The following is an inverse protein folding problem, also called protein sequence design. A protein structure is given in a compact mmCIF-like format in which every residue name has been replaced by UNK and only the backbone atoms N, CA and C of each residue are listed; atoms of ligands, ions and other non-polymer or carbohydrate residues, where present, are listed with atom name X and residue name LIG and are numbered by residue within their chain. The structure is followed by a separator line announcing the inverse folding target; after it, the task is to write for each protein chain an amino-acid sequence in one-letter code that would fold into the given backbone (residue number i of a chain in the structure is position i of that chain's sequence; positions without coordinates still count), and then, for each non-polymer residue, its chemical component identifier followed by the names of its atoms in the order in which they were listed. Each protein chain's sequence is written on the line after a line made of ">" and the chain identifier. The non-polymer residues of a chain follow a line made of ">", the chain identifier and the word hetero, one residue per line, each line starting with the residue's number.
data_IF_333921196115
#
_entry.id   IF_333921196115
#
_cell.length_a   1.000
_cell.length_b   1.000
_cell.length_c   1.000
_cell.angle_alpha   90.00
_cell.angle_beta   90.00
_cell.angle_gamma   90.00
#
_symmetry.space_group_name_H-M   'P 1'
#
loop_
_entity.id
_entity.type
_entity.pdbx_description
1 polymer ?
#
# COMPACT_ATOMS: atom_id res chain seq x y z
N UNK A 1 -19.33 -14.00 1.16
CA UNK A 1 -17.92 -13.24 -0.07
C UNK A 1 -16.96 -14.29 0.01
N UNK A 2 -15.87 -14.34 -0.66
CA UNK A 2 -14.59 -15.16 -0.83
C UNK A 2 -13.73 -14.07 -0.48
N UNK A 3 -13.50 -14.18 0.43
CA UNK A 3 -11.94 -13.43 0.85
C UNK A 3 -11.01 -13.23 -0.02
N UNK A 4 -10.61 -11.92 -0.94
CA UNK A 4 -9.86 -11.89 -1.91
C UNK A 4 -8.64 -12.09 -1.73
N UNK A 5 -8.02 -13.06 -1.80
CA UNK A 5 -6.82 -13.88 -0.52
C UNK A 5 -5.88 -12.96 -1.39
N UNK A 6 -5.50 -12.62 -0.27
CA UNK A 6 -4.38 -11.36 -0.37
C UNK A 6 -2.82 -12.24 -0.61
N UNK A 7 -2.49 -11.78 -2.22
CA UNK A 7 -1.30 -11.89 -2.95
C UNK A 7 -0.15 -11.97 -2.14
N UNK A 8 0.64 -13.27 -2.39
CA UNK A 8 2.11 -13.21 -1.76
C UNK A 8 3.21 -12.50 -2.79
N UNK A 9 4.12 -12.26 -2.38
CA UNK A 9 5.01 -11.84 -3.24
C UNK A 9 5.37 -13.01 -4.62
N UNK A 10 5.96 -13.98 -4.08
CA UNK A 10 5.50 -14.85 -5.57
C UNK A 10 4.47 -14.81 -6.42
N UNK A 11 3.30 -14.76 -5.90
CA UNK A 11 2.07 -14.57 -6.67
C UNK A 11 2.25 -13.32 -7.23
N UNK A 12 2.57 -12.09 -6.91
CA UNK A 12 3.13 -11.08 -7.53
C UNK A 12 3.94 -11.11 -8.67
N UNK A 13 5.13 -11.66 -8.90
CA UNK A 13 6.18 -11.57 -9.49
C UNK A 13 5.17 -12.90 -11.03
N UNK A 14 5.12 -13.92 -10.80
CA UNK A 14 4.21 -14.87 -11.73
C UNK A 14 3.09 -13.75 -12.43
N UNK A 15 2.54 -12.93 -11.73
CA UNK A 15 1.19 -12.43 -12.37
C UNK A 15 1.85 -10.88 -13.41
N UNK A 16 2.70 -10.28 -12.78
CA UNK A 16 3.16 -9.36 -13.52
C UNK A 16 4.32 -9.67 -14.56
N UNK A 17 4.99 -11.04 -14.46
CA UNK A 17 5.66 -11.50 -15.81
C UNK A 17 4.38 -12.03 -16.93
N UNK A 18 3.41 -12.73 -16.10
CA UNK A 18 2.54 -12.71 -17.30
C UNK A 18 1.61 -11.32 -17.89
N UNK A 19 1.65 -10.35 -17.01
CA UNK A 19 1.45 -8.82 -17.48
C UNK A 19 2.72 -8.95 -18.69
N UNK A 20 3.55 -8.70 -18.36
CA UNK A 20 4.81 -8.30 -19.06
C UNK A 20 4.79 -9.01 -20.97
N UNK A 21 4.61 -10.09 -20.74
CA UNK A 21 4.20 -11.35 -21.47
C UNK A 21 2.95 -11.35 -22.26
N UNK A 22 2.12 -10.01 -22.22
CA UNK A 22 1.00 -9.91 -22.99
C UNK A 22 0.00 -10.48 -22.50
N UNK A 23 -0.24 -10.98 -20.95
CA UNK A 23 -1.02 -11.85 -20.19
C UNK A 23 -1.15 -13.23 -20.55
N UNK A 24 0.22 -14.10 -21.37
CA UNK A 24 0.08 -15.43 -21.68
C UNK A 24 1.58 -15.51 -21.52
N UNK A 25 2.05 -16.73 -20.57
CA UNK A 25 3.73 -17.35 -20.47
C UNK A 25 3.38 -18.92 -20.20
N UNK A 26 4.54 -19.35 -20.49
CA UNK A 26 5.12 -20.80 -20.10
C UNK A 26 6.26 -21.02 -19.49
N UNK A 27 6.88 -22.37 -19.38
CA UNK A 27 7.63 -22.89 -18.67
C UNK A 27 9.06 -21.79 -19.08
N UNK A 28 9.18 -21.66 -20.00
CA UNK A 28 10.49 -21.09 -20.72
C UNK A 28 10.24 -19.66 -20.40
N UNK A 29 9.49 -19.10 -20.19
CA UNK A 29 8.88 -17.61 -19.83
C UNK A 29 9.58 -17.51 -18.28
N UNK A 30 9.22 -18.62 -17.37
CA UNK A 30 9.79 -18.87 -16.09
C UNK A 30 11.01 -18.98 -16.03
N UNK A 31 11.57 -19.83 -16.59
CA UNK A 31 12.87 -20.66 -16.68
C UNK A 31 13.89 -19.37 -16.47
N UNK A 32 13.58 -18.37 -18.01
CA UNK A 32 14.26 -17.23 -17.97
C UNK A 32 13.76 -15.27 -17.27
N UNK A 33 12.90 -15.92 -15.88
CA UNK A 33 12.82 -15.08 -15.13
C UNK A 33 13.38 -15.30 -13.78
N UNK A 34 13.60 -14.02 -12.76
CA UNK A 34 14.08 -13.59 -11.73
C UNK A 34 13.31 -14.98 -11.29
N UNK A 35 11.99 -15.27 -11.46
CA UNK A 35 11.34 -16.69 -10.45
C UNK A 35 12.07 -17.41 -10.29
N UNK A 36 13.27 -17.87 -11.15
CA UNK A 36 13.84 -18.96 -11.37
C UNK A 36 14.89 -19.42 -9.57
N UNK A 37 14.98 -18.25 -9.27
CA UNK A 37 15.70 -18.28 -7.82
C UNK A 37 14.71 -19.04 -6.65
N UNK A 38 13.54 -18.93 -7.38
CA UNK A 38 12.67 -19.74 -5.90
C UNK A 38 12.79 -21.18 -6.15
N UNK A 39 13.12 -21.84 -7.35
CA UNK A 39 13.08 -23.19 -7.60
C UNK A 39 11.70 -23.67 -8.23
N UNK A 40 11.70 -24.99 -9.17
CA UNK A 40 10.60 -25.51 -9.55
C UNK A 40 9.39 -25.76 -8.81
N UNK A 41 9.53 -26.62 -7.64
CA UNK A 41 9.07 -26.52 -6.53
C UNK A 41 7.93 -25.73 -6.07
N UNK A 42 8.65 -24.95 -5.69
CA UNK A 42 7.81 -23.72 -4.97
C UNK A 42 6.85 -22.61 -6.42
N UNK A 43 7.44 -22.73 -7.06
CA UNK A 43 6.93 -22.17 -8.12
C UNK A 43 5.40 -23.06 -8.59
N UNK A 44 5.51 -23.91 -9.09
CA UNK A 44 4.51 -25.45 -9.48
C UNK A 44 3.25 -25.28 -8.29
N UNK A 45 3.95 -25.16 -7.08
CA UNK A 45 2.72 -24.91 -6.06
C UNK A 45 2.05 -23.52 -5.94
N UNK A 46 2.95 -22.65 -6.00
CA UNK A 46 2.53 -21.48 -6.40
C UNK A 46 1.48 -21.12 -7.84
N UNK A 47 1.78 -21.52 -8.56
CA UNK A 47 1.22 -21.97 -9.99
C UNK A 47 -0.39 -22.58 -9.70
N UNK A 48 -0.22 -23.82 -9.20
CA UNK A 48 -1.80 -24.39 -8.57
C UNK A 48 -1.90 -23.31 -7.73
N UNK A 49 -1.48 -22.70 -6.79
CA UNK A 49 -2.62 -22.34 -5.72
C UNK A 49 -2.84 -20.67 -6.46
N UNK A 50 -2.30 -20.13 -7.68
CA UNK A 50 -2.82 -19.49 -8.42
C UNK A 50 -4.15 -19.33 -9.34
N UNK A 51 -3.90 -20.73 -9.92
CA UNK A 51 -5.30 -21.29 -10.74
C UNK A 51 -6.25 -21.34 -9.53
N UNK A 52 -6.08 -22.08 -8.58
CA UNK A 52 -7.25 -22.36 -7.77
C UNK A 52 -7.97 -21.58 -7.16
N UNK A 53 -7.02 -19.87 -6.83
CA UNK A 53 -7.93 -19.04 -6.88
C UNK A 53 -8.82 -18.08 -8.04
N UNK A 54 -8.39 -18.99 -9.25
CA UNK A 54 -8.78 -18.19 -10.41
C UNK A 54 -8.06 -17.04 -11.12
N UNK A 55 -6.94 -17.15 -10.57
CA UNK A 55 -6.15 -15.83 -10.73
C UNK A 55 -5.19 -15.89 -12.41
N UNK A 56 -5.00 -17.23 -12.94
CA UNK A 56 -4.55 -17.53 -13.93
C UNK A 56 -5.08 -19.05 -14.20
N UNK A 57 -5.43 -19.27 -15.51
CA UNK A 57 -5.92 -20.44 -16.13
C UNK A 57 -5.12 -21.40 -16.67
N UNK A 58 -4.95 -22.25 -17.42
CA UNK A 58 -4.23 -23.22 -17.57
C UNK A 58 -4.38 -23.43 -19.43
N UNK A 59 -4.40 -23.55 -20.02
CA UNK A 59 -4.44 -23.25 -21.78
C UNK A 59 -3.84 -24.99 -22.31
N UNK A 60 -4.58 -25.17 -23.57
CA UNK A 60 -4.60 -26.62 -23.91
C UNK A 60 -3.02 -27.01 -24.34
N UNK A 61 -2.40 -25.70 -24.79
CA UNK A 61 -1.35 -25.72 -24.95
C UNK A 61 0.07 -25.88 -24.12
N UNK A 62 -0.52 -26.17 -22.66
CA UNK A 62 0.62 -25.97 -21.61
C UNK A 62 0.70 -24.70 -21.30
N UNK A 63 0.31 -23.45 -21.73
CA UNK A 63 1.02 -22.19 -21.18
C UNK A 63 -0.21 -21.80 -20.13
N UNK A 64 -0.06 -20.70 -19.67
CA UNK A 64 -0.62 -20.14 -18.61
C UNK A 64 -1.62 -18.35 -18.92
N UNK A 65 -2.57 -18.16 -18.71
CA UNK A 65 -2.97 -17.25 -18.92
C UNK A 65 -3.71 -16.22 -17.82
N UNK A 66 -3.20 -15.20 -17.63
CA UNK A 66 -3.71 -14.12 -16.87
C UNK A 66 -5.20 -13.94 -17.03
N UNK A 67 -6.19 -14.30 -15.37
CA UNK A 67 -7.56 -13.86 -16.02
C UNK A 67 -7.95 -12.35 -15.91
N UNK A 68 -9.22 -12.31 -16.39
CA UNK A 68 -9.74 -10.47 -15.83
C UNK A 68 -9.52 -10.59 -14.42
N UNK A 69 -9.98 -11.26 -13.91
CA UNK A 69 -10.11 -11.32 -11.95
C UNK A 69 -8.86 -10.85 -11.17
N UNK A 70 -7.61 -11.29 -12.06
CA UNK A 70 -6.22 -11.39 -11.64
C UNK A 70 -5.71 -9.78 -11.79
N UNK A 71 -6.03 -9.45 -12.87
CA UNK A 71 -6.36 -7.99 -13.70
C UNK A 71 -6.98 -6.79 -12.94
N UNK A 72 -7.78 -6.86 -12.72
CA UNK A 72 -8.38 -6.36 -11.77
C UNK A 72 -7.87 -5.59 -10.58
N UNK A 73 -7.49 -6.76 -9.70
CA UNK A 73 -6.45 -6.20 -8.22
C UNK A 73 -5.80 -4.79 -8.27
N UNK A 74 -4.68 -5.06 -9.70
CA UNK A 74 -3.30 -3.95 -9.94
C UNK A 74 -3.76 -2.84 -11.33
N UNK A 75 -4.40 -3.73 -12.12
CA UNK A 75 -4.23 -3.00 -13.54
C UNK A 75 -5.07 -2.53 -14.35
N UNK A 76 -6.33 -2.68 -13.17
CA UNK A 76 -7.68 -2.28 -13.97
C UNK A 76 -7.68 -0.73 -14.11
N UNK A 77 -7.86 -0.18 -15.42
CA UNK A 77 -8.35 0.57 -15.16
C UNK A 77 -9.75 1.54 -14.10
N UNK A 78 -10.55 0.50 -13.48
CA UNK A 78 -11.52 1.07 -12.87
C UNK A 78 -11.45 1.36 -11.32
N UNK A 79 -10.18 0.50 -10.65
CA UNK A 79 -9.32 0.65 -9.37
C UNK A 79 -8.71 2.02 -9.48
N UNK A 80 -8.90 3.02 -8.42
CA UNK A 80 -7.41 4.33 -8.73
C UNK A 80 -6.58 3.67 -8.39
N UNK A 81 -5.73 4.86 -8.68
CA UNK A 81 -4.71 4.94 -8.38
C UNK A 81 -3.87 4.19 -7.00
N UNK A 82 -4.27 5.61 -6.04
CA UNK A 82 -4.13 5.22 -4.76
C UNK A 82 -4.58 3.74 -4.03
N UNK A 83 -5.69 3.25 -4.29
CA UNK A 83 -5.87 1.86 -3.93
C UNK A 83 -4.98 0.92 -4.40
N UNK A 84 -4.67 0.96 -5.87
CA UNK A 84 -3.45 -0.17 -6.23
C UNK A 84 -2.18 0.08 -5.61
N UNK A 85 -1.81 0.86 -5.30
CA UNK A 85 -0.70 1.66 -4.50
C UNK A 85 -0.88 1.10 -2.84
N UNK A 86 -1.51 1.08 -2.41
CA UNK A 86 -2.16 0.18 -0.84
C UNK A 86 -2.03 -1.30 -1.22
N UNK A 87 -2.58 -1.57 -1.93
CA UNK A 87 -2.60 -3.11 -2.53
C UNK A 87 -1.33 -3.83 -3.10
N UNK A 88 -0.77 -3.15 -3.60
CA UNK A 88 0.89 -3.20 -3.76
C UNK A 88 1.67 -3.05 -2.61
N UNK A 89 1.53 -2.34 -1.46
CA UNK A 89 2.12 -2.30 -0.31
C UNK A 89 1.98 -3.53 0.61
N UNK A 90 0.60 -3.85 0.92
CA UNK A 90 0.04 -4.87 0.99
C UNK A 90 1.14 -6.14 1.11
N UNK A 91 1.31 -6.33 -0.18
CA UNK A 91 2.49 -7.66 -0.43
C UNK A 91 3.98 -7.34 -0.25
N UNK A 92 4.54 -5.96 -0.37
CA UNK A 92 5.51 -5.57 0.12
C UNK A 92 5.79 -4.48 0.06
N UNK A 93 6.90 -3.83 0.91
CA UNK A 93 7.54 -2.78 0.81
C UNK A 93 8.57 -2.75 -0.59
N UNK A 94 8.23 -1.64 -0.82
CA UNK A 94 8.77 -1.06 -2.76
C UNK A 94 9.30 0.77 -2.77
N UNK A 95 9.90 0.68 -3.10
CA UNK A 95 10.93 1.92 -4.30
C UNK A 95 9.77 2.35 -4.69
N UNK A 96 9.86 3.51 -5.39
CA UNK A 96 9.19 4.45 -6.15
C UNK A 96 9.30 3.74 -7.90
N UNK A 97 10.56 3.63 -7.65
CA UNK A 97 10.45 2.90 -9.13
C UNK A 97 10.26 1.34 -9.45
N UNK A 98 10.03 0.61 -8.92
CA UNK A 98 9.52 -0.36 -8.29
C UNK A 98 7.92 -0.48 -8.56
N UNK A 99 7.48 0.87 -7.55
CA UNK A 99 5.93 1.02 -7.88
C UNK A 99 5.70 1.75 -9.61
N UNK A 100 6.11 2.01 -10.00
CA UNK A 100 6.41 2.61 -11.50
C UNK A 100 6.13 1.27 -12.40
N UNK A 101 7.23 0.44 -11.88
CA UNK A 101 7.71 -0.41 -12.75
C UNK A 101 6.53 -1.69 -12.58
N UNK A 102 5.95 -2.00 -11.96
CA UNK A 102 4.81 -2.79 -11.30
C UNK A 102 3.22 -1.99 -12.07
N UNK A 103 3.00 -1.36 -11.07
CA UNK A 103 1.61 -0.17 -11.59
C UNK A 103 1.40 0.14 -12.78
N UNK A 104 2.85 -0.20 -13.68
CA UNK A 104 2.88 0.65 -15.13
C UNK A 104 2.10 2.50 -15.13
N UNK A 105 2.08 3.34 -14.08
CA UNK A 105 1.75 4.19 -13.82
C UNK A 105 2.95 5.30 -13.76
N UNK A 106 2.55 6.32 -14.75
CA UNK A 106 3.35 7.52 -14.89
C UNK A 106 4.03 7.54 -13.32
N UNK A 107 5.65 8.16 -13.14
CA UNK A 107 6.24 8.70 -11.85
C UNK A 107 5.32 10.05 -11.57
N UNK A 108 5.01 11.09 -12.21
CA UNK A 108 4.11 12.05 -11.91
C UNK A 108 2.75 11.98 -11.05
N UNK A 109 2.29 10.87 -11.89
CA UNK A 109 0.90 10.37 -11.20
C UNK A 109 0.96 9.43 -9.61
N UNK A 110 1.82 9.28 -9.73
CA UNK A 110 2.16 8.19 -8.47
C UNK A 110 2.36 9.01 -7.43
N UNK A 111 3.70 9.81 -7.98
CA UNK A 111 3.65 11.19 -6.45
C UNK A 111 2.77 11.19 -5.97
N UNK A 112 1.99 12.46 -6.39
CA UNK A 112 0.66 13.04 -5.95
C UNK A 112 -0.61 12.10 -5.80
N UNK A 113 -0.28 10.53 -5.61
CA UNK A 113 -1.27 10.09 -4.65
C UNK A 113 -0.56 9.39 -3.35
N UNK A 114 0.68 8.82 -3.79
CA UNK A 114 1.70 8.94 -2.45
C UNK A 114 1.68 9.64 -1.72
N UNK A 115 1.77 11.31 -1.56
CA UNK A 115 2.05 12.51 -0.58
C UNK A 115 0.56 11.99 -0.37
N UNK A 116 -0.43 12.26 -0.82
CA UNK A 116 -1.92 12.02 -0.22
C UNK A 116 -2.00 10.84 1.00
N UNK A 117 -1.63 9.84 0.17
CA UNK A 117 -1.65 8.73 1.34
C UNK A 117 -0.83 8.96 2.41
N UNK A 118 0.24 9.43 2.15
CA UNK A 118 1.34 10.11 3.72
C UNK A 118 0.55 11.02 4.59
N UNK A 119 0.00 12.16 3.63
CA UNK A 119 -0.49 13.00 4.62
C UNK A 119 -1.96 12.48 5.46
N UNK A 120 -2.42 11.48 5.02
CA UNK A 120 -3.48 10.25 5.73
C UNK A 120 -2.73 9.39 6.68
N UNK A 121 -1.68 9.29 6.53
CA UNK A 121 -0.56 7.88 7.57
C UNK A 121 -1.37 6.82 7.13
N UNK A 122 -1.65 6.40 5.86
CA UNK A 122 -1.87 5.30 5.04
C UNK A 122 -0.28 4.77 4.69
N UNK A 123 0.41 5.23 4.49
CA UNK A 123 1.98 5.01 4.08
C UNK A 123 2.45 6.03 4.97
N UNK A 124 4.17 5.16 5.23
CA UNK A 124 5.14 5.34 5.92
C UNK A 124 6.17 5.76 5.06
N UNK A 125 6.86 6.35 4.39
CA UNK A 125 8.31 6.54 3.88
C UNK A 125 9.51 6.65 4.82
N UNK A 126 10.31 5.83 4.45
CA UNK A 126 11.55 5.56 5.21
C UNK A 126 12.69 5.63 4.43
N UNK A 127 14.00 6.09 4.98
CA UNK A 127 15.14 5.95 4.19
C UNK A 127 16.12 4.73 4.27
N UNK A 128 15.98 4.27 3.02
CA UNK A 128 17.01 2.69 3.73
C UNK A 128 18.09 2.45 2.75
N UNK A 129 19.29 2.00 2.90
CA UNK A 129 20.51 1.75 2.56
C UNK A 129 20.33 0.37 0.90
N UNK A 130 20.44 0.70 0.19
CA UNK A 130 20.65 -0.66 -0.44
C UNK A 130 21.58 -0.15 -1.83
N UNK A 131 22.33 -1.14 -1.50
CA UNK A 131 23.48 -0.90 -1.93
C UNK A 131 24.60 -0.03 -2.17
N UNK A 132 24.50 0.31 -1.20
CA UNK A 132 25.70 2.10 -0.89
C UNK A 132 24.90 3.25 -1.24
N UNK A 133 23.58 2.88 -2.00
CA UNK A 133 22.57 4.36 -2.04
C UNK A 133 21.43 4.17 -1.31
N UNK A 134 21.29 6.03 -0.68
CA UNK A 134 19.86 5.97 0.22
C UNK A 134 18.57 5.96 -0.72
N UNK A 135 17.34 4.65 -0.83
CA UNK A 135 16.42 5.36 -1.56
C UNK A 135 15.50 5.35 -0.58
N UNK A 136 14.45 6.03 -0.75
CA UNK A 136 12.98 5.94 -0.12
C UNK A 136 12.60 4.96 -0.25
N UNK A 137 11.47 4.07 0.64
CA UNK A 137 10.75 3.03 0.31
C UNK A 137 9.50 3.14 1.26
N UNK A 138 8.81 3.00 0.51
CA UNK A 138 7.34 3.21 0.85
C UNK A 138 6.66 1.76 1.79
N UNK A 139 6.15 2.04 3.11
CA UNK A 139 5.26 0.81 3.17
C UNK A 139 3.71 1.30 3.86
N UNK A 140 3.02 0.46 3.72
CA UNK A 140 2.20 0.53 4.58
C UNK A 140 1.76 0.55 5.97
N UNK A 141 0.27 1.56 6.66
CA UNK A 141 0.42 1.49 7.46
C UNK A 141 -0.75 0.35 7.85
N UNK A 142 -0.91 0.46 9.15
CA UNK A 142 -2.26 -0.62 9.39
C UNK A 142 -3.54 0.68 9.51
N UNK A 143 -3.80 1.61 9.38
CA UNK A 143 -4.28 2.47 9.00
C UNK A 143 -5.04 2.35 7.07
N UNK A 144 -3.78 2.15 6.21
CA UNK A 144 -4.23 2.31 5.00
C UNK A 144 -4.46 0.90 4.93
N UNK A 145 -4.20 -0.32 5.70
CA UNK A 145 -4.45 -2.01 5.61
C UNK A 145 -6.21 -1.37 5.52
N UNK A 146 -6.90 -1.03 6.72
CA UNK A 146 -7.87 -0.79 7.32
C UNK A 146 -8.77 0.06 5.84
N UNK A 147 -8.19 0.80 5.56
CA UNK A 147 -8.46 1.73 4.43
C UNK A 147 -9.28 0.86 3.13
N UNK A 148 -8.30 -0.17 2.78
CA UNK A 148 -8.44 -0.48 1.70
C UNK A 148 -8.82 -1.68 1.64
N UNK A 149 -9.07 -2.51 3.24
CA UNK A 149 -9.97 -3.21 3.59
C UNK A 149 -11.72 -2.76 3.51
N UNK A 150 -11.48 -1.71 3.59
CA UNK A 150 -13.37 -0.93 3.49
C UNK A 150 -13.41 -1.20 2.06
N UNK A 151 -12.99 -0.58 1.33
CA UNK A 151 -13.40 -0.24 -0.15
C UNK A 151 -13.56 -1.40 -0.79
N UNK A 152 -13.28 -2.86 -0.24
CA UNK A 152 -13.68 -4.21 -0.92
C UNK A 152 -15.06 -4.63 -0.59
N UNK A 153 -15.65 -3.62 0.40
CA UNK A 153 -17.14 -4.07 0.74
C UNK A 153 -17.82 -2.48 0.44
N UNK A 154 -17.03 -1.65 0.35
CA UNK A 154 -18.34 0.26 0.21
C UNK A 154 -17.80 0.50 -1.59
N UNK A 155 -17.14 -0.40 -1.69
CA UNK A 155 -16.50 0.30 -2.95
C UNK A 155 -15.26 1.68 -3.13
N UNK A 156 -14.53 2.38 -3.88
CA UNK A 156 -14.10 3.16 -4.07
C UNK A 156 -14.73 4.63 -4.06
N UNK A 157 -15.84 4.59 -4.33
CA UNK A 157 -16.53 5.87 -4.18
C UNK A 157 -16.66 7.34 -2.93
N UNK A 158 -16.09 6.27 -1.94
CA UNK A 158 -16.46 7.09 -0.61
C UNK A 158 -15.28 7.08 0.28
N UNK A 159 -14.07 6.99 -0.45
CA UNK A 159 -12.99 7.48 -0.20
C UNK A 159 -12.84 8.83 -0.31
N UNK A 160 -13.23 9.73 0.89
CA UNK A 160 -12.78 11.26 1.31
C UNK A 160 -11.06 10.88 1.66
N UNK A 161 -10.38 11.52 0.94
CA UNK A 161 -8.98 11.94 1.52
C UNK A 161 -9.26 13.16 2.63
N UNK A 162 -9.34 13.28 3.22
CA UNK A 162 -9.54 14.31 4.50
C UNK A 162 -8.33 14.66 4.65
N UNK A 163 -7.94 16.17 3.90
CA UNK A 163 -6.65 16.45 4.80
C UNK A 163 -6.58 17.25 5.59
N UNK A 164 -7.81 17.59 6.56
CA UNK A 164 -7.93 18.16 7.61
C UNK A 164 -8.01 17.33 8.84
N UNK A 165 -8.57 15.27 8.37
CA UNK A 165 -8.99 14.86 9.56
C UNK A 165 -7.30 14.15 10.18
N UNK A 166 -5.94 14.14 9.98
CA UNK A 166 -4.45 14.06 10.82
C UNK A 166 -4.86 15.62 11.98
N UNK A 167 -5.37 17.19 11.47
CA UNK A 167 -5.00 18.23 11.67
C UNK A 167 -6.27 18.38 13.10
N UNK A 168 -6.73 17.73 12.69
CA UNK A 168 -8.36 17.62 13.69
C UNK A 168 -8.13 16.42 14.64
N UNK A 169 -7.92 15.52 14.18
CA UNK A 169 -7.36 13.97 15.37
C UNK A 169 -6.68 14.85 16.50
N UNK A 170 -5.34 15.13 15.94
CA UNK A 170 -3.99 16.08 16.99
C UNK A 170 -4.90 17.33 17.70
N UNK A 171 -5.36 17.70 16.76
CA UNK A 171 -6.32 19.20 18.00
C UNK A 171 -6.79 18.67 19.33
N UNK A 172 -7.47 17.41 19.06
CA UNK A 172 -9.07 17.17 20.00
C UNK A 172 -7.79 16.08 20.79
N UNK A 173 -6.56 15.58 20.57
CA UNK A 173 -5.81 14.86 21.61
C UNK A 173 -5.14 16.19 22.11
N UNK A 174 -4.76 17.05 21.82
CA UNK A 174 -4.42 18.58 22.62
C UNK A 174 -5.02 19.27 23.16
N UNK A 175 -6.43 18.80 23.17
CA UNK A 175 -7.39 19.46 24.09
C UNK A 175 -7.63 18.23 25.08
N UNK A 176 -7.77 17.10 24.31
CA UNK A 176 -7.59 16.35 26.02
C UNK A 176 -6.51 16.27 26.91
N UNK A 177 -4.91 16.55 26.61
CA UNK A 177 -3.94 16.58 27.19
C UNK A 177 -4.22 17.92 28.25
N UNK A 178 -4.68 18.91 27.53
CA UNK A 178 -4.45 20.31 28.28
C UNK A 178 -5.95 19.91 29.07
N UNK A 179 -6.85 19.34 29.21
CA UNK A 179 -7.98 18.79 30.05
C UNK A 179 -7.55 18.32 31.17
N UNK A 180 -7.10 16.75 31.03
CA UNK A 180 -6.15 16.16 31.92
C UNK A 180 -4.93 17.03 32.76
N UNK A 181 -4.53 17.99 32.35
CA UNK A 181 -3.75 18.60 32.76
C UNK A 181 -4.35 19.63 33.88
N UNK A 182 -5.16 20.24 33.31
CA UNK A 182 -6.11 21.03 34.81
C UNK A 182 -6.49 20.40 35.71
N UNK A 183 -7.02 19.30 35.62
CA UNK A 183 -7.70 18.24 36.74
C UNK A 183 -6.36 17.67 37.55
N UNK A 184 -4.83 17.70 36.56
CA UNK A 184 -3.50 17.11 37.54
C UNK A 184 -3.33 18.00 39.14
N UNK A 185 -2.78 16.97 39.73
CA UNK A 185 -2.27 17.86 41.03
C UNK A 185 -1.02 18.33 41.30
N UNK A 186 -0.72 19.48 40.00
CA UNK A 186 0.55 20.33 39.72
C UNK A 186 0.48 21.78 40.11
N UNK A 187 1.58 22.23 40.25
CA UNK A 187 1.71 23.67 40.14
C UNK A 187 1.42 24.41 39.17
N UNK A 188 0.68 25.59 39.73
CA UNK A 188 0.00 26.69 38.52
C UNK A 188 1.07 26.83 37.33
N UNK A 189 2.30 27.14 38.02
CA UNK A 189 3.71 27.53 37.20
C UNK A 189 3.95 26.84 35.83
N UNK A 190 3.77 25.41 36.16
CA UNK A 190 4.14 24.15 35.87
C UNK A 190 3.14 23.94 34.65
N UNK A 191 1.81 24.55 35.12
CA UNK A 191 0.59 23.71 34.18
C UNK A 191 0.34 25.17 33.58
N UNK A 192 0.92 26.14 33.57
CA UNK A 192 1.08 27.43 32.97
C UNK A 192 1.81 27.25 31.68
N UNK A 193 3.01 26.71 31.95
CA UNK A 193 3.76 26.58 31.33
C UNK A 193 4.12 25.28 30.04
N UNK A 194 3.21 24.38 30.16
CA UNK A 194 2.67 23.32 29.49
C UNK A 194 1.48 23.43 28.89
N UNK A 195 0.72 24.69 29.37
CA UNK A 195 -0.22 24.78 28.26
C UNK A 195 0.22 26.14 26.80
N UNK A 196 1.10 26.76 27.45
CA UNK A 196 2.13 27.52 26.55
C UNK A 196 2.54 26.91 25.13
N UNK A 197 3.06 25.45 25.92
CA UNK A 197 3.68 24.75 24.70
C UNK A 197 3.19 24.28 24.00
N UNK A 198 1.84 24.38 24.31
CA UNK A 198 0.00 23.19 23.55
C UNK A 198 -0.15 24.41 22.46
N UNK A 199 -0.28 25.67 23.40
CA UNK A 199 -0.88 26.30 22.59
C UNK A 199 -0.34 26.53 21.39
N UNK A 200 1.51 26.92 21.86
CA UNK A 200 2.05 27.05 20.14
C UNK A 200 1.99 25.66 19.49
N UNK A 201 2.47 24.53 19.76
CA UNK A 201 1.79 23.82 18.80
C UNK A 201 0.93 23.86 18.24
N UNK A 202 -0.47 23.97 18.61
CA UNK A 202 -1.77 24.04 18.21
C UNK A 202 -1.22 24.92 17.28
N UNK A 203 -0.87 26.50 17.44
CA UNK A 203 -0.96 27.52 16.31
C UNK A 203 -0.43 27.08 14.84
N UNK A 204 0.98 26.13 15.35
CA UNK A 204 1.58 25.58 14.29
C UNK A 204 0.99 24.33 13.23
N UNK A 205 0.02 23.87 13.51
CA UNK A 205 -1.29 22.86 13.10
C UNK A 205 -2.30 23.67 12.32
N UNK A 206 -2.28 24.88 12.87
CA UNK A 206 -3.62 25.96 12.41
C UNK A 206 -3.10 26.48 11.12
N UNK A 207 -1.87 26.73 10.76
CA UNK A 207 -1.43 27.35 9.11
C UNK A 207 -1.38 26.81 8.15
#
# INVERSE_FOLDING_TARGET
>A
MQNMRKLGTIDLEVLDLAIKKNGTFNENNLENSELKRFGVGKILDNLASLKDRKLISLNSDGSFSITDLAREILWSNNVPTWAKILRLLQIKSCTLVQIVDILRISENELIEDIEKLRKNQFVLMSPQRIEDKLVKVYEILPEGVEEIDKTEVNGFDNTDFDESKPKVEILSIIDEIVKVIQDAQMEQSEKDSINEKLSKLKDRLEI
#
